data_IF_376112509825
#
_entry.id   IF_376112509825
#
_cell.length_a   1.000
_cell.length_b   1.000
_cell.length_c   1.000
_cell.angle_alpha   90.00
_cell.angle_beta   90.00
_cell.angle_gamma   90.00
#
_symmetry.space_group_name_H-M   'P 1'
#
loop_
_entity.id
_entity.type
_entity.pdbx_description
1 polymer ?
#
# COMPACT_ATOMS: atom_id res chain seq x y z
N UNK A 1 16.12 -0.35 15.60
CA UNK A 1 16.57 -0.14 14.53
C UNK A 1 15.56 0.75 13.38
N UNK A 2 15.96 1.85 12.48
CA UNK A 2 14.77 2.50 11.80
C UNK A 2 13.78 2.07 11.16
N UNK A 3 14.17 0.55 10.85
CA UNK A 3 12.98 -0.62 9.74
C UNK A 3 11.91 -1.04 10.74
N UNK A 4 12.31 -1.06 12.28
CA UNK A 4 11.99 -1.41 13.22
C UNK A 4 10.92 -0.77 13.18
N UNK A 5 11.01 0.86 13.97
CA UNK A 5 10.24 1.67 14.02
C UNK A 5 9.28 2.43 12.51
N UNK A 6 10.17 2.66 12.01
CA UNK A 6 8.61 2.67 10.82
C UNK A 6 8.02 1.72 10.05
N UNK A 7 8.02 0.34 10.51
CA UNK A 7 7.27 -1.01 10.44
C UNK A 7 5.86 -0.52 11.81
N UNK A 8 6.88 -0.38 12.66
CA UNK A 8 5.81 -0.28 13.90
C UNK A 8 5.10 1.16 13.92
N UNK A 9 5.36 2.04 13.26
CA UNK A 9 4.84 3.14 12.60
C UNK A 9 3.59 3.10 11.59
N UNK A 10 3.71 1.89 10.83
CA UNK A 10 2.62 1.47 10.33
C UNK A 10 1.82 1.23 10.74
N UNK A 11 2.12 -0.15 11.50
CA UNK A 11 1.47 -0.99 12.55
C UNK A 11 0.90 0.33 13.29
N UNK A 12 0.83 1.06 13.89
CA UNK A 12 0.20 1.63 15.33
C UNK A 12 -0.82 2.06 13.85
N UNK A 13 -0.47 3.32 12.58
CA UNK A 13 -1.38 3.78 11.91
C UNK A 13 -2.63 2.87 11.32
N UNK A 14 -2.41 1.49 11.22
CA UNK A 14 -3.46 0.67 11.10
C UNK A 14 -4.33 0.76 12.21
N UNK A 15 -3.96 0.23 13.16
CA UNK A 15 -4.34 -0.09 14.33
C UNK A 15 -5.71 1.03 15.04
N UNK A 16 -5.17 1.87 14.51
CA UNK A 16 -6.41 3.46 15.00
C UNK A 16 -7.32 3.36 13.66
N UNK A 17 -7.31 2.91 13.10
CA UNK A 17 -8.68 2.85 12.21
C UNK A 17 -9.04 1.86 12.37
N UNK A 18 -9.80 0.87 13.31
CA UNK A 18 -10.62 0.09 13.39
C UNK A 18 -10.73 -1.35 13.44
N UNK A 19 -10.92 -2.37 13.74
CA UNK A 19 -11.26 -3.41 13.67
C UNK A 19 -11.35 -3.80 12.21
N UNK A 20 -12.06 -3.50 11.48
CA UNK A 20 -12.35 -3.54 9.54
C UNK A 20 -11.30 -3.58 8.91
N UNK A 21 -10.60 -1.66 8.87
CA UNK A 21 -9.90 -1.63 8.23
C UNK A 21 -8.44 -2.52 8.17
N UNK A 22 -8.21 -2.36 9.99
CA UNK A 22 -7.11 -3.15 10.24
C UNK A 22 -7.06 -4.75 9.71
N UNK A 23 -7.74 -5.34 9.62
CA UNK A 23 -8.35 -6.87 9.29
C UNK A 23 -7.71 -6.44 7.49
N UNK A 24 -8.12 -5.66 7.06
CA UNK A 24 -7.93 -5.13 5.44
C UNK A 24 -6.65 -4.91 5.27
N UNK A 25 -5.61 -4.19 6.10
CA UNK A 25 -4.21 -3.36 5.90
C UNK A 25 -4.04 -5.55 6.43
N UNK A 26 -3.73 -5.61 7.58
CA UNK A 26 -3.43 -7.16 7.77
C UNK A 26 -3.40 -8.23 6.16
N UNK A 27 -4.65 -8.19 5.85
CA UNK A 27 -4.63 -8.65 4.92
C UNK A 27 -3.47 -8.62 3.58
N UNK A 28 -3.72 -6.98 3.06
CA UNK A 28 -2.98 -6.54 1.88
C UNK A 28 -1.55 -6.90 2.58
N UNK A 29 -1.09 -6.96 3.76
CA UNK A 29 0.14 -7.11 3.93
C UNK A 29 0.72 -8.48 3.99
N UNK A 30 -0.01 -9.43 4.03
CA UNK A 30 0.04 -10.57 3.83
C UNK A 30 0.72 -10.56 2.28
N UNK A 31 -0.27 -9.99 1.57
CA UNK A 31 -0.26 -10.17 -0.14
C UNK A 31 0.70 -9.76 -0.49
N UNK A 32 1.30 -8.66 0.06
CA UNK A 32 2.97 -8.22 -0.49
C UNK A 32 3.74 -8.62 0.03
N UNK A 33 4.18 -8.97 1.35
CA UNK A 33 4.60 -10.18 1.51
C UNK A 33 5.38 -11.09 0.87
N UNK A 34 4.45 -11.89 -0.07
CA UNK A 34 4.39 -12.88 -0.71
C UNK A 34 4.50 -12.43 -2.13
N UNK A 35 4.40 -11.07 -2.56
CA UNK A 35 4.17 -10.75 -3.62
C UNK A 35 6.05 -10.53 -4.71
N UNK A 36 6.65 -10.79 -3.92
CA UNK A 36 8.21 -10.82 -4.47
C UNK A 36 9.07 -9.21 -4.26
N UNK A 37 8.05 -7.97 -3.54
CA UNK A 37 8.56 -7.19 -2.98
C UNK A 37 9.74 -7.55 -2.25
N UNK A 38 11.08 -7.33 -2.62
CA UNK A 38 12.07 -7.04 -1.84
C UNK A 38 13.10 -6.20 -1.13
N UNK A 39 12.95 -4.85 -1.22
CA UNK A 39 12.97 -3.33 -1.10
C UNK A 39 12.76 -3.41 0.26
N UNK A 40 13.01 -2.13 0.72
CA UNK A 40 12.64 -1.67 2.22
C UNK A 40 11.71 -0.63 1.83
N UNK A 41 12.55 0.32 0.74
CA UNK A 41 11.78 1.61 0.23
C UNK A 41 10.40 0.97 -0.47
N UNK A 42 10.43 -0.21 -1.44
CA UNK A 42 9.45 -0.54 -1.88
C UNK A 42 8.27 -0.71 -0.86
N UNK A 43 8.29 -1.55 0.37
CA UNK A 43 7.03 -1.91 1.34
C UNK A 43 6.94 -0.48 1.23
N UNK A 44 8.14 0.48 2.80
CA UNK A 44 7.18 1.26 2.74
C UNK A 44 6.74 2.48 2.24
N UNK A 45 6.87 2.44 0.50
CA UNK A 45 5.78 3.43 -0.34
C UNK A 45 4.34 2.71 -0.31
N UNK A 46 4.83 1.15 -0.80
CA UNK A 46 3.34 0.38 -0.38
C UNK A 46 2.16 0.47 0.19
N UNK A 47 2.78 0.20 1.79
CA UNK A 47 1.87 0.43 2.49
C UNK A 47 1.54 2.08 3.18
N UNK A 48 2.61 2.87 2.86
CA UNK A 48 2.21 4.30 2.79
C UNK A 48 1.04 4.61 2.38
N UNK A 49 0.70 3.92 0.56
CA UNK A 49 -0.67 3.78 -0.03
C UNK A 49 -1.66 3.09 0.07
N UNK A 50 -1.69 2.36 0.75
CA UNK A 50 -2.59 1.24 1.46
C UNK A 50 -2.95 2.21 2.80
N UNK A 51 -2.11 2.36 3.55
CA UNK A 51 -2.88 3.27 5.06
C UNK A 51 -3.14 4.47 4.52
N UNK A 52 -2.61 5.57 3.65
CA UNK A 52 -3.40 6.48 2.88
C UNK A 52 -5.33 6.30 2.70
N UNK A 53 -5.43 4.59 1.68
CA UNK A 53 -6.64 4.83 1.11
C UNK A 53 -7.42 4.08 2.38
N UNK A 54 -6.70 3.82 3.32
CA UNK A 54 -7.40 2.78 3.92
C UNK A 54 -8.00 4.07 5.09
N UNK A 55 -7.10 4.98 5.03
CA UNK A 55 -7.86 6.58 6.37
C UNK A 55 -8.71 7.10 5.43
N UNK A 56 -8.56 7.06 4.27
CA UNK A 56 -9.86 7.96 2.99
C UNK A 56 -10.70 7.39 3.16
N UNK A 57 -10.71 5.70 3.46
CA UNK A 57 -12.10 4.60 3.07
C UNK A 57 -12.70 5.27 4.66
N UNK A 58 -11.89 5.19 5.83
CA UNK A 58 -12.66 5.15 6.66
C UNK A 58 -13.51 6.90 7.11
N UNK A 59 -12.36 7.83 6.80
CA UNK A 59 -13.20 9.13 6.68
C UNK A 59 -14.52 8.90 5.80
N UNK A 60 -14.89 8.54 4.45
CA UNK A 60 -15.73 8.52 3.70
C UNK A 60 -16.84 7.53 4.05
N UNK A 61 -16.75 6.43 5.12
CA UNK A 61 -17.72 5.77 5.97
C UNK A 61 -17.21 4.93 4.58
N UNK A 62 -16.48 4.05 3.91
CA UNK A 62 -16.76 3.75 2.81
C UNK A 62 -15.78 2.07 3.13
N UNK A 63 -15.93 1.12 2.58
CA UNK A 63 -14.98 0.22 2.39
C UNK A 63 -13.35 0.05 1.05
N UNK A 64 -12.54 -0.67 1.27
CA UNK A 64 -11.26 -0.34 0.80
C UNK A 64 -11.83 -0.49 -0.71
N UNK A 65 -12.77 -1.31 -1.01
CA UNK A 65 -12.91 -2.14 -2.30
C UNK A 65 -13.64 -0.89 -2.84
N UNK A 66 -14.79 -0.03 -2.39
CA UNK A 66 -15.02 0.76 -3.05
C UNK A 66 -14.43 2.09 -3.61
N UNK A 67 -13.20 2.39 -2.66
CA UNK A 67 -11.89 2.88 -3.37
C UNK A 67 -11.80 2.93 -4.51
N UNK A 68 -11.00 1.40 -4.60
CA UNK A 68 -9.91 0.89 -5.45
C UNK A 68 -10.28 0.04 -6.46
N UNK A 69 -11.90 -0.53 -6.75
CA UNK A 69 -12.40 -1.67 -6.75
C UNK A 69 -12.09 -2.74 -6.31
N UNK A 70 -13.56 -4.01 -6.89
CA UNK A 70 -13.21 -5.27 -6.07
C UNK A 70 -11.89 -6.08 -6.28
N UNK A 71 -11.19 -5.78 -7.17
CA UNK A 71 -10.21 -6.54 -7.06
C UNK A 71 -8.77 -5.97 -6.28
N UNK A 72 -8.35 -6.40 -5.66
CA UNK A 72 -7.55 -5.35 -4.43
C UNK A 72 -5.68 -6.51 -4.76
N UNK A 73 -5.86 -7.62 -5.23
CA UNK A 73 -4.60 -8.20 -5.85
C UNK A 73 -4.41 -7.07 -7.10
N UNK A 74 -4.77 -6.73 -7.90
CA UNK A 74 -4.78 -6.14 -9.54
C UNK A 74 -4.17 -4.64 -8.95
N UNK A 75 -5.05 -4.17 -7.62
CA UNK A 75 -4.56 -2.89 -7.73
C UNK A 75 -3.01 -2.79 -6.83
N UNK A 76 -2.81 -3.74 -6.22
CA UNK A 76 -1.77 -3.86 -5.20
C UNK A 76 -0.50 -4.14 -6.59
N UNK A 77 -0.82 -5.41 -7.50
CA UNK A 77 0.00 -5.68 -8.54
C UNK A 77 0.53 -4.09 -9.20
N UNK A 78 -0.47 -3.49 -9.76
CA UNK A 78 -0.23 -2.33 -10.55
C UNK A 78 0.16 -1.27 -9.61
N UNK A 79 -0.07 -0.99 -8.32
CA UNK A 79 0.64 -0.39 -7.64
C UNK A 79 2.40 -0.58 -7.50
N UNK A 80 2.72 -1.75 -7.37
CA UNK A 80 4.07 -2.31 -7.38
C UNK A 80 5.18 -2.23 -9.01
N UNK A 81 3.92 -2.60 -9.91
CA UNK A 81 4.43 -1.88 -11.24
C UNK A 81 4.64 -0.58 -11.37
N UNK A 82 3.98 0.48 -11.15
CA UNK A 82 4.17 1.68 -10.93
C UNK A 82 5.27 2.08 -10.00
N UNK A 83 5.37 1.31 -9.03
CA UNK A 83 6.63 1.58 -8.24
C UNK A 83 8.39 1.49 -8.84
N UNK A 84 7.83 0.02 -9.01
CA UNK A 84 9.35 -0.34 -10.27
C UNK A 84 9.32 0.40 -11.21
N UNK A 85 8.10 0.88 -11.84
CA UNK A 85 8.45 1.55 -13.33
C UNK A 85 8.89 3.19 -13.35
N UNK A 86 9.04 3.29 -11.43
CA UNK A 86 10.05 5.05 -11.99
C UNK A 86 10.38 4.97 -12.90
N UNK A 87 11.54 3.92 -13.50
CA UNK A 87 12.48 4.00 -14.25
C UNK A 87 12.29 4.31 -15.65
N UNK A 88 10.76 3.36 -15.74
CA UNK A 88 10.44 3.56 -17.00
C UNK A 88 9.33 4.66 -17.36
N UNK A 89 8.92 5.20 -16.21
CA UNK A 89 8.36 6.76 -16.46
C UNK A 89 9.33 8.10 -16.77
N UNK A 90 10.86 7.90 -16.41
CA UNK A 90 11.72 8.83 -16.79
C UNK A 90 11.68 8.31 -17.91
N UNK A 91 11.40 7.27 -18.43
CA UNK A 91 11.76 7.13 -19.83
C UNK A 91 11.01 7.96 -21.20
N UNK A 92 9.39 7.65 -20.61
CA UNK A 92 8.53 8.43 -21.17
C UNK A 92 8.84 9.93 -21.06
N UNK A 93 9.09 10.21 -19.91
CA UNK A 93 9.21 11.81 -19.81
C UNK A 93 10.17 11.91 -20.89
N UNK A 94 11.37 11.32 -21.47
CA UNK A 94 12.62 11.90 -21.92
C UNK A 94 11.92 11.98 -23.36
N UNK A 95 10.99 10.70 -23.36
CA UNK A 95 10.76 10.50 -25.41
C UNK A 95 9.22 11.98 -25.61
N UNK A 96 8.97 12.33 -24.17
CA UNK A 96 7.95 13.81 -24.00
C UNK A 96 8.65 15.13 -24.49
#
# INVERSE_FOLDING_TARGET
>A
LKKKREFHEFENRAQKLGENYYEDYKELKKYIWHSGVTKWADFKFIFGQVLDLLEEAKIQDKELTDLIGPDVATFIDEMMDDNSWGKKQKINLIRS
#
